data_IF_719364522170
#
_entry.id   IF_719364522170
#
_cell.length_a   1.000
_cell.length_b   1.000
_cell.length_c   1.000
_cell.angle_alpha   90.00
_cell.angle_beta   90.00
_cell.angle_gamma   90.00
#
_symmetry.space_group_name_H-M   'P 1'
#
loop_
_entity.id
_entity.type
_entity.pdbx_description
1 polymer ?
#
# COMPACT_ATOMS: atom_id res chain seq x y z
N UNK A 1 -22.78 -6.80 2.81
CA UNK A 1 -21.41 -7.41 3.25
C UNK A 1 -20.90 -7.09 4.74
N UNK A 2 -20.53 -7.57 5.02
CA UNK A 2 -19.35 -6.94 6.59
C UNK A 2 -18.59 -6.34 6.42
N UNK A 3 -17.84 -5.47 6.70
CA UNK A 3 -16.71 -4.38 6.67
C UNK A 3 -15.55 -5.26 7.35
N UNK A 4 -14.44 -5.09 6.65
CA UNK A 4 -13.13 -5.31 7.64
C UNK A 4 -12.59 -4.36 8.31
N UNK A 5 -12.58 -3.53 7.45
CA UNK A 5 -11.80 -1.98 8.91
C UNK A 5 -12.94 -0.95 8.65
N UNK A 6 -12.98 -0.58 9.62
CA UNK A 6 -13.98 0.47 10.07
C UNK A 6 -13.00 1.52 10.75
N UNK A 7 -12.95 2.74 10.48
CA UNK A 7 -12.17 3.64 11.11
C UNK A 7 -13.67 5.23 11.93
N UNK A 8 -13.24 5.74 13.04
CA UNK A 8 -14.21 6.20 13.04
C UNK A 8 -13.76 7.69 14.29
N UNK A 9 -13.96 8.66 13.66
CA UNK A 9 -13.33 9.67 14.19
C UNK A 9 -12.39 10.07 14.56
N UNK A 10 -11.04 9.17 13.74
CA UNK A 10 -10.10 9.48 13.86
C UNK A 10 -9.36 10.44 13.48
N UNK A 11 -8.29 10.59 15.12
CA UNK A 11 -7.42 12.23 15.22
C UNK A 11 -5.86 11.65 15.69
N UNK A 12 -5.22 12.56 14.55
CA UNK A 12 -3.73 12.42 15.09
C UNK A 12 -3.36 13.72 15.20
N UNK A 13 -2.34 14.28 16.90
CA UNK A 13 -2.19 15.27 16.64
C UNK A 13 -0.05 14.75 16.79
N UNK A 14 0.62 15.80 16.40
CA UNK A 14 1.83 15.64 17.35
C UNK A 14 2.25 16.77 18.18
N UNK A 15 3.14 16.61 19.22
CA UNK A 15 3.27 17.52 20.28
C UNK A 15 4.99 17.47 20.05
N UNK A 16 5.16 18.64 19.80
CA UNK A 16 6.90 19.14 19.94
C UNK A 16 7.00 19.78 20.97
N UNK A 17 8.14 20.29 21.05
CA UNK A 17 8.39 21.28 22.18
C UNK A 17 8.13 22.78 21.69
N UNK A 18 7.95 22.96 20.43
CA UNK A 18 7.48 23.91 19.79
C UNK A 18 6.00 24.89 20.05
N UNK A 19 5.25 23.68 19.22
CA UNK A 19 3.77 23.18 18.63
C UNK A 19 3.39 21.94 18.92
N UNK A 20 2.09 22.12 18.76
CA UNK A 20 1.18 20.76 18.10
C UNK A 20 0.65 21.07 16.73
N UNK A 21 0.99 20.10 15.96
CA UNK A 21 0.85 19.63 14.42
C UNK A 21 -0.39 18.72 14.38
N UNK A 22 -1.49 19.68 13.88
CA UNK A 22 -2.44 18.49 13.59
C UNK A 22 -2.35 18.05 12.45
N UNK A 23 -2.43 16.35 12.51
CA UNK A 23 -1.98 16.07 11.11
C UNK A 23 -3.13 15.46 10.70
N UNK A 24 -4.01 14.66 11.02
CA UNK A 24 -5.21 14.23 10.88
C UNK A 24 -6.53 14.50 11.91
N UNK A 25 -7.27 14.69 11.36
CA UNK A 25 -9.05 15.54 11.73
C UNK A 25 -10.21 15.02 10.82
N UNK A 26 -10.69 14.62 11.99
CA UNK A 26 -12.10 13.31 11.71
C UNK A 26 -12.09 12.48 10.42
N UNK A 27 -11.36 11.58 10.48
CA UNK A 27 -11.28 10.49 9.35
C UNK A 27 -12.24 9.87 10.02
N UNK A 28 -13.51 9.70 9.33
CA UNK A 28 -14.56 8.38 9.00
C UNK A 28 -14.38 7.74 7.58
N UNK A 29 -13.81 6.33 7.80
CA UNK A 29 -13.93 5.36 6.73
C UNK A 29 -14.59 4.23 7.10
N UNK A 30 -14.84 3.13 6.30
CA UNK A 30 -15.04 1.71 5.98
C UNK A 30 -14.33 1.39 4.83
N UNK A 31 -14.03 0.12 4.63
CA UNK A 31 -13.19 -0.59 3.68
C UNK A 31 -13.50 -2.23 3.90
N UNK A 32 -14.13 -2.73 2.67
CA UNK A 32 -14.69 -3.66 3.18
C UNK A 32 -13.41 -5.00 2.09
N UNK A 33 -13.86 -6.54 2.53
CA UNK A 33 -12.61 -7.24 1.91
C UNK A 33 -12.59 -6.98 0.60
N UNK A 34 -11.39 -7.61 -0.35
CA UNK A 34 -10.85 -7.74 -0.61
C UNK A 34 -11.07 -6.19 -2.40
N UNK A 35 -11.96 -4.94 -1.20
CA UNK A 35 -11.18 -3.90 -1.85
C UNK A 35 -9.97 -3.49 -2.17
N UNK A 36 -9.31 -2.53 -2.98
CA UNK A 36 -8.42 -1.94 -3.13
C UNK A 36 -8.56 -0.56 -3.24
N UNK A 37 -8.07 0.21 -1.81
CA UNK A 37 -8.39 1.54 -1.89
C UNK A 37 -7.25 2.49 -1.68
N UNK A 38 -7.13 3.58 -2.65
CA UNK A 38 -6.24 4.33 -2.65
C UNK A 38 -5.82 5.96 -2.10
N UNK A 39 -5.35 6.35 -1.38
CA UNK A 39 -5.25 7.47 -0.85
C UNK A 39 -4.38 8.31 -1.46
N UNK A 40 -4.97 9.53 -1.95
CA UNK A 40 -4.29 10.50 -3.28
C UNK A 40 -4.55 11.82 -2.10
N UNK A 41 -3.12 12.69 -2.07
CA UNK A 41 -3.32 14.21 -1.36
C UNK A 41 -1.61 13.99 -1.02
N UNK A 42 -1.69 15.84 -1.26
CA UNK A 42 -0.72 16.42 -1.45
C UNK A 42 0.08 16.23 -0.55
N UNK A 43 1.71 16.15 -0.61
CA UNK A 43 2.79 15.41 0.19
C UNK A 43 2.59 16.05 1.78
N UNK A 44 3.13 15.26 2.48
CA UNK A 44 2.90 16.07 3.70
C UNK A 44 1.79 16.09 4.74
N UNK A 45 0.59 15.83 4.15
CA UNK A 45 -1.03 15.91 4.55
C UNK A 45 -1.17 14.99 5.77
N UNK A 46 -0.62 13.96 5.78
CA UNK A 46 -1.04 12.56 6.92
C UNK A 46 -1.32 11.07 6.40
N UNK A 47 -1.18 10.97 5.01
CA UNK A 47 -1.31 10.03 4.67
C UNK A 47 -0.04 8.93 5.14
N UNK A 48 0.93 8.76 5.28
CA UNK A 48 1.93 7.82 5.77
C UNK A 48 1.49 7.69 7.57
N UNK A 49 1.15 9.14 8.29
CA UNK A 49 0.84 8.41 9.61
C UNK A 49 -0.75 7.87 9.92
N UNK A 50 -1.71 7.96 8.59
CA UNK A 50 -2.61 6.97 8.32
C UNK A 50 -2.38 5.21 8.61
N UNK A 51 -1.48 5.23 7.58
CA UNK A 51 -1.00 3.77 7.41
C UNK A 51 -0.23 3.46 8.65
N UNK A 52 0.81 4.45 9.25
CA UNK A 52 1.10 3.37 10.66
C UNK A 52 0.54 3.44 11.79
N UNK A 53 -0.76 4.52 12.03
CA UNK A 53 -1.65 4.33 12.80
C UNK A 53 -2.52 2.67 12.63
N UNK A 54 -2.91 2.73 11.06
CA UNK A 54 -3.28 1.11 10.79
C UNK A 54 -2.37 0.21 10.98
N UNK A 55 -1.16 -0.26 10.99
CA UNK A 55 -0.53 -0.85 11.47
C UNK A 55 -0.09 -1.24 12.71
N UNK A 56 -0.84 -0.41 13.86
CA UNK A 56 -0.75 -0.23 14.96
C UNK A 56 0.83 0.05 15.54
N UNK A 57 1.74 0.53 14.52
CA UNK A 57 2.71 1.37 14.88
C UNK A 57 2.80 2.85 15.52
N UNK A 58 1.37 3.51 15.44
CA UNK A 58 1.32 4.71 15.62
C UNK A 58 0.02 4.44 16.78
N UNK A 59 -0.13 5.31 17.55
CA UNK A 59 -1.43 5.50 18.66
C UNK A 59 -1.81 6.48 17.54
N UNK A 60 -3.67 6.35 17.56
CA UNK A 60 -4.57 7.45 17.39
C UNK A 60 -4.36 8.64 18.76
N UNK A 61 -4.29 9.86 18.66
CA UNK A 61 -4.89 10.77 19.30
C UNK A 61 -6.27 11.01 19.86
N UNK A 62 -7.40 10.97 18.86
CA UNK A 62 -8.57 10.30 19.74
C UNK A 62 -9.04 9.59 18.13
N UNK A 63 -10.43 9.25 18.35
CA UNK A 63 -11.06 7.88 17.78
C UNK A 63 -10.61 7.08 17.58
N UNK A 64 -10.83 5.73 16.99
CA UNK A 64 -10.21 4.50 17.12
C UNK A 64 -10.61 4.14 15.73
N UNK A 65 -10.26 2.74 15.25
CA UNK A 65 -10.33 2.34 14.55
C UNK A 65 -10.35 0.47 14.80
N UNK A 66 -10.86 -0.62 14.56
CA UNK A 66 -11.28 -1.83 14.61
C UNK A 66 -11.38 -2.65 13.19
N UNK A 67 -10.70 -4.28 13.14
CA UNK A 67 -10.78 -4.86 12.01
C UNK A 67 -11.69 -6.35 12.54
N UNK A 68 -12.77 -5.73 11.64
CA UNK A 68 -13.89 -6.84 11.96
C UNK A 68 -13.38 -8.37 11.69
N UNK A 69 -12.09 -8.88 12.03
CA UNK A 69 -11.71 -10.57 11.97
C UNK A 69 -11.08 -10.26 12.59
N UNK A 70 -10.80 -11.02 13.63
CA UNK A 70 -10.01 -11.76 14.89
C UNK A 70 -8.68 -12.40 14.13
N UNK A 71 -7.69 -12.23 14.39
CA UNK A 71 -6.14 -12.59 14.01
C UNK A 71 -5.50 -12.41 13.01
N UNK A 72 -6.14 -11.39 12.58
CA UNK A 72 -5.77 -10.10 11.36
C UNK A 72 -4.48 -10.22 11.03
N UNK A 73 -4.00 -10.60 9.85
CA UNK A 73 -2.58 -9.91 9.48
C UNK A 73 -2.32 -8.96 8.70
N UNK A 74 -1.68 -8.51 9.27
CA UNK A 74 -1.02 -6.84 8.33
C UNK A 74 -0.11 -7.06 7.77
N UNK A 75 0.34 -6.91 6.08
CA UNK A 75 1.29 -6.76 5.54
C UNK A 75 1.52 -4.90 5.73
N UNK A 76 2.72 -4.43 5.87
CA UNK A 76 3.05 -3.16 5.56
C UNK A 76 4.33 -3.12 4.99
N UNK A 77 4.54 -2.07 3.62
CA UNK A 77 5.32 -1.70 2.71
C UNK A 77 5.78 -0.10 2.94
N UNK A 78 6.56 0.43 4.25
CA UNK A 78 6.89 1.70 4.41
C UNK A 78 7.67 2.09 2.58
N UNK A 79 7.10 3.91 2.93
CA UNK A 79 7.65 4.36 1.73
C UNK A 79 9.30 3.83 0.95
N UNK A 80 10.17 3.83 2.27
CA UNK A 80 11.61 3.55 1.97
C UNK A 80 11.54 1.59 1.42
N UNK A 81 12.55 1.04 1.20
CA UNK A 81 12.69 0.27 1.09
C UNK A 81 13.33 -0.88 2.48
N UNK A 82 13.80 -0.08 3.24
CA UNK A 82 13.99 -0.88 4.19
C UNK A 82 14.83 -2.33 4.59
N UNK A 83 15.37 -2.74 3.36
CA UNK A 83 16.03 -3.95 3.50
C UNK A 83 17.28 -3.90 4.71
N UNK A 84 17.30 -4.63 5.47
CA UNK A 84 18.31 -5.18 6.42
C UNK A 84 19.91 -5.58 5.55
N UNK A 85 20.93 -4.37 5.07
CA UNK A 85 21.81 -4.66 4.51
C UNK A 85 23.06 -5.82 4.42
N UNK A 86 22.73 -6.38 5.88
CA UNK A 86 23.43 -7.40 6.31
C UNK A 86 22.48 -8.68 5.62
N UNK A 87 21.52 -9.07 5.47
CA UNK A 87 20.68 -10.39 4.64
C UNK A 87 20.81 -10.15 3.11
N UNK A 88 20.87 -11.62 3.08
CA UNK A 88 20.76 -11.72 2.01
C UNK A 88 19.34 -11.33 1.07
N UNK A 89 18.96 -11.16 -0.18
CA UNK A 89 17.68 -10.79 -0.77
C UNK A 89 16.81 -11.95 0.14
N UNK A 90 17.38 -13.24 -0.21
CA UNK A 90 16.08 -13.95 0.22
C UNK A 90 16.07 -14.17 1.58
N UNK A 91 16.89 -14.00 2.07
CA UNK A 91 16.86 -14.03 3.61
C UNK A 91 15.80 -12.36 3.98
N UNK A 92 16.10 -11.63 3.42
CA UNK A 92 15.12 -10.55 3.71
C UNK A 92 13.68 -10.43 2.86
N UNK A 93 13.59 -11.00 2.47
CA UNK A 93 12.37 -11.98 1.95
C UNK A 93 11.42 -12.39 2.73
N UNK A 94 12.31 -13.73 3.50
CA UNK A 94 11.57 -14.92 4.31
C UNK A 94 11.92 -13.64 6.45
N UNK A 95 12.53 -12.61 6.10
CA UNK A 95 12.65 -12.09 7.47
C UNK A 95 10.80 -11.79 8.29
N UNK A 96 9.67 -11.72 7.75
CA UNK A 96 8.60 -11.50 8.34
C UNK A 96 8.55 -13.05 9.15
N UNK A 97 8.29 -14.21 7.60
CA UNK A 97 8.01 -15.31 8.23
C UNK A 97 9.47 -16.09 9.16
N UNK A 98 10.53 -15.69 9.65
CA UNK A 98 11.40 -16.11 10.40
C UNK A 98 10.68 -15.43 11.73
N UNK A 99 10.33 -14.42 11.75
CA UNK A 99 10.10 -13.74 13.07
C UNK A 99 8.81 -14.02 13.65
N UNK A 100 7.50 -14.40 12.90
CA UNK A 100 6.53 -15.25 12.69
C UNK A 100 6.63 -16.52 13.55
N UNK A 101 7.97 -17.24 12.95
CA UNK A 101 8.09 -18.76 13.31
C UNK A 101 7.14 -19.78 12.24
N UNK A 102 7.03 -19.09 11.42
CA UNK A 102 6.41 -19.73 10.18
C UNK A 102 7.41 -20.21 8.94
N UNK A 103 8.50 -20.14 9.03
CA UNK A 103 9.74 -21.04 7.92
C UNK A 103 9.49 -22.41 7.73
N UNK A 104 8.30 -22.76 7.06
CA UNK A 104 8.02 -23.75 6.57
C UNK A 104 8.64 -23.79 5.29
N UNK A 105 8.91 -24.99 4.45
CA UNK A 105 9.20 -25.20 3.05
C UNK A 105 8.07 -25.18 1.81
N UNK A 106 7.10 -25.00 2.60
CA UNK A 106 6.04 -24.41 1.53
C UNK A 106 6.13 -22.79 1.18
N UNK A 107 6.25 -22.09 2.35
CA UNK A 107 5.95 -20.85 2.59
C UNK A 107 7.77 -19.94 1.99
N UNK A 108 8.56 -20.93 2.06
CA UNK A 108 9.73 -20.68 1.63
C UNK A 108 9.96 -20.87 0.20
N UNK A 109 8.93 -21.97 -0.79
CA UNK A 109 8.89 -22.25 -2.09
C UNK A 109 8.31 -21.29 -2.61
N UNK A 110 6.92 -20.84 -1.96
CA UNK A 110 6.25 -19.16 -2.19
C UNK A 110 7.07 -18.27 -2.46
N UNK A 111 7.75 -17.90 -1.70
CA UNK A 111 9.09 -17.10 -1.49
C UNK A 111 9.64 -16.66 -2.95
N UNK A 112 10.36 -17.84 -2.94
CA UNK A 112 11.16 -18.10 -4.19
C UNK A 112 10.58 -18.06 -5.22
N UNK A 113 9.53 -18.33 -5.53
CA UNK A 113 8.13 -18.56 -6.78
C UNK A 113 8.42 -16.65 -6.74
N UNK A 114 7.48 -16.04 -5.84
CA UNK A 114 7.57 -14.33 -5.44
C UNK A 114 8.79 -13.99 -6.28
N UNK A 115 9.80 -14.61 -6.00
CA UNK A 115 11.11 -13.81 -6.45
C UNK A 115 11.41 -13.76 -7.68
N UNK A 116 11.22 -15.36 -8.30
CA UNK A 116 11.07 -15.39 -9.65
C UNK A 116 10.25 -14.62 -10.82
N UNK A 117 8.91 -14.79 -10.32
CA UNK A 117 7.78 -13.92 -10.85
C UNK A 117 8.25 -12.09 -10.76
N UNK A 118 8.96 -11.39 -9.90
CA UNK A 118 9.66 -10.24 -10.36
C UNK A 118 10.72 -10.63 -10.65
N UNK A 119 11.74 -11.88 -11.04
CA UNK A 119 12.93 -11.28 -12.14
C UNK A 119 14.11 -10.85 -11.04
N UNK A 120 13.74 -11.49 -10.10
CA UNK A 120 14.84 -11.54 -9.18
C UNK A 120 15.46 -12.53 -8.41
N UNK A 121 15.35 -14.23 -9.26
CA UNK A 121 15.68 -15.26 -9.06
C UNK A 121 17.36 -15.30 -8.58
N UNK A 122 18.12 -14.62 -9.98
CA UNK A 122 19.12 -14.67 -9.58
C UNK A 122 20.29 -13.38 -8.67
N UNK A 123 19.14 -12.75 -8.19
CA UNK A 123 19.71 -11.99 -6.88
C UNK A 123 19.13 -12.47 -5.67
N UNK A 124 18.77 -13.77 -5.65
CA UNK A 124 18.27 -14.14 -4.09
C UNK A 124 19.74 -14.30 -3.36
N UNK A 125 21.08 -14.57 -3.44
CA UNK A 125 22.02 -14.77 -2.88
C UNK A 125 22.74 -13.49 -2.40
N UNK A 126 22.21 -12.06 -3.80
CA UNK A 126 23.02 -10.60 -3.51
C UNK A 126 23.04 -10.20 -1.88
N UNK A 127 23.49 -9.19 -1.46
CA UNK A 127 22.87 -7.91 -0.65
C UNK A 127 22.52 -6.65 -1.25
N UNK A 128 21.62 -6.10 -0.40
CA UNK A 128 20.67 -4.64 -0.76
C UNK A 128 21.98 -3.50 -1.91
N UNK A 129 22.93 -3.45 -1.20
CA UNK A 129 23.54 -2.95 -1.81
C UNK A 129 24.03 -3.31 -3.51
N UNK A 130 24.15 -4.55 -3.81
CA UNK A 130 23.95 -4.85 -4.95
C UNK A 130 22.74 -4.94 -6.14
N UNK A 131 21.75 -4.29 -5.46
CA UNK A 131 20.69 -3.97 -6.61
C UNK A 131 19.83 -2.68 -6.62
N UNK A 132 19.52 -2.22 -7.62
CA UNK A 132 18.88 -0.82 -7.75
C UNK A 132 17.74 -0.74 -7.35
N UNK A 133 17.61 0.80 -7.13
CA UNK A 133 16.32 1.08 -6.04
C UNK A 133 14.67 0.16 -6.22
N UNK A 134 14.82 0.15 -7.69
CA UNK A 134 13.50 -0.62 -8.07
C UNK A 134 13.46 -1.67 -7.59
N UNK A 135 15.03 -2.63 -7.87
CA UNK A 135 14.97 -4.40 -7.33
C UNK A 135 14.56 -4.21 -6.21
N UNK A 136 15.64 -3.02 -5.29
CA UNK A 136 15.25 -3.53 -3.68
C UNK A 136 13.53 -2.88 -3.25
N UNK A 137 12.93 -2.43 -4.01
CA UNK A 137 11.35 -2.42 -3.59
C UNK A 137 10.72 -3.17 -4.02
N UNK A 138 10.97 -4.25 -4.97
CA UNK A 138 10.56 -5.70 -5.39
C UNK A 138 10.05 -5.99 -4.11
N UNK A 139 12.01 -6.55 -3.83
CA UNK A 139 12.34 -7.24 -2.81
C UNK A 139 11.56 -6.78 -1.34
N UNK A 140 11.15 -5.58 -1.40
CA UNK A 140 10.24 -4.98 0.40
C UNK A 140 8.76 -5.63 -0.32
N UNK A 141 8.19 -5.42 -1.66
CA UNK A 141 7.22 -5.79 -1.51
C UNK A 141 6.53 -7.24 -1.12
N UNK A 142 7.95 -8.46 -1.96
CA UNK A 142 7.44 -9.48 -1.68
C UNK A 142 8.05 -9.91 -0.36
N UNK A 143 8.34 -9.19 0.85
CA UNK A 143 9.13 -9.66 1.88
C UNK A 143 8.00 -9.20 2.62
N UNK A 144 6.66 -8.14 2.33
CA UNK A 144 5.51 -7.76 2.68
C UNK A 144 4.29 -9.20 2.39
N UNK A 145 4.46 -9.34 1.22
CA UNK A 145 3.26 -10.34 0.88
C UNK A 145 3.43 -11.78 1.41
N UNK A 146 5.26 -12.34 1.55
CA UNK A 146 5.55 -13.41 2.13
C UNK A 146 4.44 -13.62 3.71
N UNK A 147 4.13 -12.92 4.07
CA UNK A 147 2.94 -12.82 5.01
C UNK A 147 1.87 -13.69 4.86
N UNK A 148 1.43 -13.81 3.66
CA UNK A 148 -0.20 -13.52 3.23
C UNK A 148 -0.89 -12.82 3.88
N UNK A 149 -1.10 -11.46 4.00
CA UNK A 149 -1.65 -10.82 4.65
C UNK A 149 -3.01 -10.66 4.40
N UNK A 150 -3.97 -10.68 5.05
CA UNK A 150 -5.58 -10.08 4.96
C UNK A 150 -5.51 -8.75 4.85
N UNK A 151 -5.05 -7.60 5.01
CA UNK A 151 -4.63 -6.07 4.52
C UNK A 151 -3.38 -5.76 4.02
N UNK A 152 -2.70 -5.56 3.28
CA UNK A 152 -1.76 -4.58 2.70
C UNK A 152 -1.45 -2.85 3.11
N UNK A 153 -1.21 -2.76 3.21
CA UNK A 153 -0.61 -1.11 3.58
C UNK A 153 0.52 -1.29 2.59
N UNK A 154 0.49 -0.39 1.86
CA UNK A 154 1.56 0.36 1.06
C UNK A 154 1.61 1.99 1.03
N UNK A 155 2.86 2.07 1.25
CA UNK A 155 3.00 3.41 1.52
C UNK A 155 3.88 4.21 0.05
N UNK A 156 3.51 5.02 -0.94
CA UNK A 156 4.29 4.70 -2.42
C UNK A 156 5.07 3.87 -2.72
N UNK A 157 4.34 2.44 -3.05
CA UNK A 157 4.94 1.69 -3.52
C UNK A 157 5.97 1.47 -4.63
N UNK A 158 5.67 2.10 -5.51
CA UNK A 158 6.64 2.28 -6.77
C UNK A 158 6.86 3.73 -6.71
N UNK A 159 7.64 4.48 -6.51
CA UNK A 159 8.12 5.76 -6.71
C UNK A 159 9.47 6.06 -6.70
N UNK A 160 9.99 4.69 -6.43
CA UNK A 160 11.70 4.73 -6.91
C UNK A 160 11.94 3.73 -8.50
N UNK A 161 10.54 3.76 -9.06
CA UNK A 161 10.67 3.32 -10.16
C UNK A 161 10.82 4.23 -11.58
N UNK A 162 11.51 3.57 -12.47
CA UNK A 162 10.88 4.33 -13.43
C UNK A 162 9.32 4.14 -14.33
N UNK A 163 9.23 5.10 -14.91
CA UNK A 163 7.58 4.79 -15.86
C UNK A 163 7.18 3.42 -16.17
N UNK A 164 8.53 2.90 -17.07
CA UNK A 164 8.25 1.26 -17.65
C UNK A 164 8.23 0.40 -16.35
N UNK A 165 9.08 0.58 -15.71
CA UNK A 165 9.22 -0.78 -14.36
C UNK A 165 7.89 -0.80 -14.32
N UNK A 166 7.50 0.94 -13.80
CA UNK A 166 6.19 0.84 -12.97
C UNK A 166 5.27 0.41 -13.36
N UNK A 167 4.50 0.59 -14.51
CA UNK A 167 3.76 -0.16 -15.22
C UNK A 167 3.46 -1.61 -15.06
N UNK A 168 4.77 -1.98 -15.49
CA UNK A 168 4.92 -3.72 -15.38
C UNK A 168 4.60 -4.21 -13.72
N UNK A 169 5.23 -3.43 -12.96
CA UNK A 169 5.27 -3.79 -12.08
C UNK A 169 3.84 -3.89 -11.45
N UNK A 170 3.35 -2.49 -11.21
CA UNK A 170 1.88 -2.28 -10.81
C UNK A 170 0.74 -3.59 -11.03
N UNK A 171 0.96 -3.56 -12.55
CA UNK A 171 0.19 -4.85 -13.07
C UNK A 171 0.54 -6.31 -12.53
N UNK A 172 1.96 -6.76 -12.08
CA UNK A 172 1.90 -7.97 -11.24
C UNK A 172 1.33 -7.69 -9.85
N UNK A 173 1.48 -6.89 -9.20
CA UNK A 173 0.98 -6.25 -7.66
C UNK A 173 -0.07 -6.38 -8.38
N UNK A 174 -0.78 -5.79 -8.94
CA UNK A 174 -2.71 -5.74 -9.08
C UNK A 174 -2.89 -7.03 -9.13
N UNK A 175 -2.49 -8.14 -9.97
CA UNK A 175 -3.17 -9.30 -10.11
C UNK A 175 -2.94 -10.25 -9.17
N UNK A 176 -1.79 -9.97 -8.10
CA UNK A 176 -1.39 -11.22 -7.01
C UNK A 176 -2.41 -10.59 -5.74
N UNK A 177 -2.42 -8.89 -5.51
CA UNK A 177 -3.30 -8.68 -4.65
C UNK A 177 -4.85 -9.73 -5.40
N UNK A 178 -5.53 -8.99 -6.69
CA UNK A 178 -6.59 -9.94 -7.12
C UNK A 178 -6.88 -11.72 -6.63
N UNK A 179 -5.64 -11.81 -7.32
CA UNK A 179 -5.97 -13.35 -7.23
C UNK A 179 -5.60 -14.00 -5.56
N UNK A 180 -5.03 -13.42 -4.96
CA UNK A 180 -4.98 -13.99 -3.56
C UNK A 180 -6.34 -13.33 -2.25
N UNK A 181 -6.90 -12.06 -3.23
CA UNK A 181 -8.14 -11.79 -2.34
C UNK A 181 -7.28 -10.91 -1.01
N UNK A 182 -6.50 -10.05 -1.05
CA UNK A 182 -5.95 -9.39 -0.54
C UNK A 182 -6.53 -7.77 -0.46
N UNK A 183 -7.30 -7.25 0.44
CA UNK A 183 -7.80 -6.03 0.62
C UNK A 183 -6.24 -5.03 1.26
N UNK A 184 -6.37 -3.98 -0.03
CA UNK A 184 -5.23 -3.06 0.11
C UNK A 184 -5.92 -1.67 0.39
N UNK A 185 -4.85 -1.24 0.92
CA UNK A 185 -4.64 0.32 1.68
C UNK A 185 -3.33 0.96 0.66
N UNK A 186 -3.74 1.57 -0.23
CA UNK A 186 -2.53 2.11 -0.62
C UNK A 186 -2.34 3.58 -0.86
N UNK A 187 -1.38 3.76 -0.49
CA UNK A 187 -0.48 5.81 -0.80
C UNK A 187 -0.26 5.89 -2.12
N UNK A 188 -0.80 7.13 -2.55
CA UNK A 188 0.00 7.88 -3.87
C UNK A 188 0.29 8.58 -4.45
N UNK A 189 1.04 9.48 -4.83
CA UNK A 189 0.88 10.94 -5.74
C UNK A 189 0.78 10.69 -6.87
N UNK A 190 0.26 9.86 -7.55
CA UNK A 190 -0.13 9.24 -8.89
C UNK A 190 -1.40 9.07 -9.01
N UNK A 191 -2.38 10.08 -9.95
CA UNK A 191 -3.93 9.93 -9.99
C UNK A 191 -3.61 8.71 -10.83
N UNK A 192 -3.26 9.06 -11.61
CA UNK A 192 -3.34 7.52 -12.85
C UNK A 192 -2.95 6.07 -11.73
N UNK A 193 -2.15 5.74 -11.42
CA UNK A 193 -1.70 5.02 -10.78
C UNK A 193 -2.98 4.44 -10.00
N UNK A 194 -3.74 5.68 -8.84
CA UNK A 194 -4.96 5.38 -7.90
C UNK A 194 -5.83 5.15 -8.68
N UNK A 195 -6.49 5.46 -10.22
CA UNK A 195 -7.57 5.56 -10.95
C UNK A 195 -7.22 4.02 -11.39
N UNK A 196 -6.17 3.36 -11.90
CA UNK A 196 -5.92 2.23 -12.60
C UNK A 196 -5.88 0.79 -11.66
N UNK A 197 -5.71 1.10 -10.66
CA UNK A 197 -5.04 -0.13 -9.49
C UNK A 197 -6.60 -0.13 -8.48
N UNK A 198 -7.50 0.89 -8.15
CA UNK A 198 -8.34 0.71 -7.28
C UNK A 198 -9.55 0.72 -7.61
N UNK A 199 -10.56 0.13 -6.48
CA UNK A 199 -11.84 0.47 -6.61
C UNK A 199 -12.79 1.46 -6.02
N UNK A 200 -11.84 2.27 -4.91
CA UNK A 200 -11.65 3.71 -4.56
C UNK A 200 -10.96 4.29 -4.14
N UNK A 201 -10.93 5.72 -5.05
CA UNK A 201 -9.82 6.67 -4.35
C UNK A 201 -10.45 7.68 -3.31
N UNK A 202 -9.57 7.88 -2.44
CA UNK A 202 -10.04 8.85 -1.26
C UNK A 202 -9.04 10.06 -2.01
N UNK A 203 -9.68 11.60 -2.14
CA UNK A 203 -8.86 12.35 -2.03
C UNK A 203 -8.68 12.95 -0.27
N UNK A 204 -7.51 13.58 -0.20
CA UNK A 204 -7.63 13.86 1.16
C UNK A 204 -6.68 15.18 1.00
N UNK A 205 -7.49 15.97 2.23
CA UNK A 205 -7.16 17.61 2.31
C UNK A 205 -5.60 17.92 2.40
N UNK A 206 -4.98 19.31 2.43
CA UNK A 206 -4.07 19.65 3.28
C UNK A 206 -4.22 19.51 4.42
N UNK A 207 -2.85 19.67 5.32
CA UNK A 207 -2.81 19.49 7.07
C UNK A 207 -4.07 20.33 7.60
N UNK A 208 -4.76 19.99 8.32
CA UNK A 208 -5.04 18.90 8.77
C UNK A 208 -5.42 17.82 7.66
N UNK A 209 -5.01 16.66 7.59
CA UNK A 209 -5.49 15.27 6.61
C UNK A 209 -7.20 15.18 7.25
N UNK A 210 -8.19 15.41 6.29
CA UNK A 210 -9.25 14.47 6.33
C UNK A 210 -9.82 14.20 4.64
N UNK A 211 -10.83 13.01 4.53
CA UNK A 211 -11.81 13.18 3.25
C UNK A 211 -12.22 14.61 2.54
N UNK A 212 -11.81 15.02 1.66
CA UNK A 212 -12.09 16.02 0.79
C UNK A 212 -13.17 15.03 -0.07
N UNK A 213 -13.03 14.21 -0.41
CA UNK A 213 -13.84 13.24 -1.20
C UNK A 213 -13.85 11.73 -1.62
N UNK A 214 -14.50 11.12 -1.66
CA UNK A 214 -14.64 9.51 -2.07
C UNK A 214 -14.66 9.02 -3.62
N UNK A 215 -14.29 8.50 -4.25
CA UNK A 215 -14.40 7.98 -5.99
C UNK A 215 -14.57 6.82 -5.96
N UNK A 216 -15.80 6.49 -6.28
CA UNK A 216 -15.62 4.81 -6.52
C UNK A 216 -15.30 4.85 -8.19
N UNK A 217 -14.28 3.91 -8.25
CA UNK A 217 -13.58 3.83 -9.70
C UNK A 217 -14.64 2.68 -9.89
N UNK A 218 -15.33 2.96 -11.16
CA UNK A 218 -16.29 1.99 -12.39
C UNK A 218 -15.38 2.47 -13.80
N UNK A 219 -14.98 1.48 -14.22
CA UNK A 219 -14.24 0.82 -15.67
C UNK A 219 -15.04 -0.04 -16.23
N UNK A 220 -15.16 0.35 -17.20
CA UNK A 220 -15.77 -0.47 -18.67
C UNK A 220 -14.84 -1.46 -18.46
N UNK A 221 -14.73 -2.84 -18.79
CA UNK A 221 -13.98 -3.82 -18.86
C UNK A 221 -12.88 -3.71 -18.17
N UNK A 222 -12.80 -3.43 -16.54
CA UNK A 222 -11.98 -3.32 -15.46
C UNK A 222 -11.07 -4.50 -15.78
N UNK A 223 -10.03 -4.81 -15.55
CA UNK A 223 -8.82 -5.63 -15.86
C UNK A 223 -6.98 -5.15 -15.03
N UNK A 224 -6.38 -5.28 -15.60
CA UNK A 224 -5.06 -5.03 -15.18
C UNK A 224 -4.85 -3.60 -14.94
N UNK A 225 -3.94 -2.79 -14.55
CA UNK A 225 -3.57 -1.44 -14.55
C UNK A 225 -3.63 -0.91 -16.19
N UNK A 226 -2.37 -1.67 -16.72
CA UNK A 226 -1.81 -0.93 -18.41
C UNK A 226 -3.40 -0.67 -18.95
N UNK A 227 -4.59 -1.73 -19.08
CA UNK A 227 -5.82 -1.63 -19.66
C UNK A 227 -6.75 -0.92 -19.21
N UNK A 228 -6.95 -0.97 -17.95
CA UNK A 228 -7.52 0.22 -17.05
C UNK A 228 -7.81 1.49 -17.45
N UNK A 229 -6.06 2.02 -17.89
CA UNK A 229 -5.69 3.40 -18.20
C UNK A 229 -6.30 3.36 -19.47
N UNK A 230 -7.05 2.58 -20.37
CA UNK A 230 -7.18 2.57 -21.98
C UNK A 230 -8.80 2.79 -21.50
N UNK A 231 -9.10 2.55 -20.45
CA UNK A 231 -11.06 3.02 -20.22
C UNK A 231 -11.43 4.17 -20.54
N UNK A 232 -12.62 4.56 -21.58
CA UNK A 232 -13.34 5.99 -21.73
C UNK A 232 -13.80 6.61 -20.35
N UNK A 233 -13.98 6.17 -19.68
CA UNK A 233 -13.60 6.46 -18.26
C UNK A 233 -12.96 7.29 -17.35
N UNK A 234 -11.56 6.65 -17.41
CA UNK A 234 -10.01 6.87 -16.87
C UNK A 234 -9.88 8.51 -16.88
N UNK A 235 -10.12 9.21 -18.30
CA UNK A 235 -9.92 10.57 -18.25
C UNK A 235 -10.89 11.80 -17.62
N UNK A 236 -12.07 11.40 -17.60
CA UNK A 236 -13.12 11.93 -16.57
C UNK A 236 -12.54 11.61 -15.07
N UNK A 237 -12.04 10.45 -14.63
CA UNK A 237 -12.15 10.56 -13.52
C UNK A 237 -10.77 11.16 -13.05
N UNK A 238 -9.87 11.31 -13.68
CA UNK A 238 -8.52 11.80 -13.88
C UNK A 238 -8.82 12.94 -13.52
N UNK A 239 -9.52 14.15 -14.74
CA UNK A 239 -9.99 15.90 -14.21
C UNK A 239 -10.70 15.73 -13.48
N UNK A 240 -11.66 15.03 -12.45
CA UNK A 240 -12.47 14.82 -11.27
C UNK A 240 -11.13 15.14 -10.40
N UNK A 241 -10.45 14.17 -9.87
CA UNK A 241 -9.84 13.53 -8.69
C UNK A 241 -8.52 15.48 -8.37
N UNK A 242 -7.98 15.52 -9.98
CA UNK A 242 -7.00 16.45 -10.10
C UNK A 242 -7.62 17.95 -9.41
N UNK A 243 -8.86 18.08 -9.93
CA UNK A 243 -9.23 19.51 -9.39
C UNK A 243 -9.88 19.39 -7.65
N UNK A 244 -9.86 18.45 -7.57
CA UNK A 244 -10.74 18.14 -5.77
C UNK A 244 -8.81 18.43 -5.25
N UNK A 245 -7.87 17.97 -5.41
CA UNK A 245 -6.40 18.32 -5.09
C UNK A 245 -5.85 19.07 -4.95
N UNK A 246 -6.79 19.86 -5.77
CA UNK A 246 -5.85 21.86 -6.06
C UNK A 246 -6.78 22.15 -4.82
#
# INVERSE_FOLDING_TARGET
MNSLLEIKNLKKNYVTPKEEIKAIDNINLTIYPNEIVTLVGTSGCGKSSLLSILADIEKPSAGNFYFNKKDITIGYMLQNDALLPWLSILDNALLGLKIKKKLTEDNISYVKKLLTDYHLDEFMDKFPKELSGGMRQRVALIRTLALKPDILLLDEPFSALDYQSRLSISDDVYNIIRKEKITTIMVSHDIAEAISMSDKVIVLSKRPCHIKKIYNIDLTNKKNPIENRKAKEFASYYDQIWKDLD
#
